data_IF_484248265714
#
_entry.id   IF_484248265714
#
_cell.length_a   1.000
_cell.length_b   1.000
_cell.length_c   1.000
_cell.angle_alpha   90.00
_cell.angle_beta   90.00
_cell.angle_gamma   90.00
#
_symmetry.space_group_name_H-M   'P 1'
#
loop_
_entity.id
_entity.type
_entity.pdbx_description
1 polymer ?
#
# COMPACT_ATOMS: atom_id res chain seq x y z
N UNK A 1 -16.04 -39.63 30.65
CA UNK A 1 -16.85 -38.36 29.79
C UNK A 1 -17.38 -37.44 30.78
N UNK A 2 -17.40 -36.30 30.86
CA UNK A 2 -17.86 -35.29 29.54
C UNK A 2 -17.04 -34.88 28.84
N UNK A 3 -16.70 -34.91 27.36
CA UNK A 3 -16.10 -34.11 25.90
C UNK A 3 -15.98 -33.15 26.69
N UNK A 4 -14.64 -32.38 26.55
CA UNK A 4 -14.31 -30.76 26.67
C UNK A 4 -14.40 -30.52 24.89
N UNK A 5 -15.67 -29.66 25.57
CA UNK A 5 -16.66 -28.45 23.99
C UNK A 5 -15.48 -27.88 23.32
N UNK A 6 -14.97 -27.85 22.12
CA UNK A 6 -13.95 -26.86 21.87
C UNK A 6 -14.64 -26.28 21.86
N UNK A 7 -14.14 -24.76 21.88
CA UNK A 7 -14.74 -23.34 21.59
C UNK A 7 -15.71 -23.43 20.33
N UNK A 8 -17.01 -22.90 20.24
CA UNK A 8 -17.95 -22.58 19.07
C UNK A 8 -16.75 -21.85 17.94
N UNK A 9 -15.45 -21.32 18.06
CA UNK A 9 -14.69 -20.56 17.50
C UNK A 9 -14.21 -21.22 17.05
N UNK A 10 -13.39 -22.41 17.91
CA UNK A 10 -12.57 -23.62 16.77
C UNK A 10 -13.36 -24.37 15.76
N UNK A 11 -14.80 -24.68 16.04
CA UNK A 11 -15.04 -25.59 15.12
C UNK A 11 -15.81 -24.79 14.19
N UNK A 12 -15.89 -23.38 13.70
CA UNK A 12 -15.95 -22.75 12.81
C UNK A 12 -15.27 -22.31 12.00
N UNK A 13 -13.57 -21.99 12.53
CA UNK A 13 -12.66 -21.65 11.64
C UNK A 13 -12.21 -23.19 11.18
N UNK A 14 -12.51 -24.45 11.45
CA UNK A 14 -11.45 -25.61 11.26
C UNK A 14 -13.14 -25.78 9.81
N UNK A 15 -14.51 -26.10 10.12
CA UNK A 15 -15.51 -25.85 9.21
C UNK A 15 -14.69 -24.64 8.04
N UNK A 16 -14.41 -23.48 8.42
CA UNK A 16 -14.18 -22.81 7.22
C UNK A 16 -12.98 -22.82 6.64
N UNK A 17 -11.36 -23.73 6.77
CA UNK A 17 -10.64 -24.07 6.30
C UNK A 17 -10.62 -25.09 5.68
N UNK A 18 -11.71 -26.24 6.12
CA UNK A 18 -12.05 -27.13 5.12
C UNK A 18 -12.88 -26.90 3.93
N UNK A 19 -13.98 -25.68 4.02
CA UNK A 19 -14.33 -25.12 2.72
C UNK A 19 -13.45 -24.66 1.68
N UNK A 20 -12.31 -24.02 2.64
CA UNK A 20 -11.70 -22.97 1.69
C UNK A 20 -10.35 -24.53 0.68
N UNK A 21 -10.43 -25.73 1.49
CA UNK A 21 -9.53 -26.79 1.11
C UNK A 21 -10.37 -27.47 0.57
N UNK A 22 -11.59 -27.21 0.29
CA UNK A 22 -12.39 -28.06 -0.98
C UNK A 22 -12.61 -27.08 -1.83
N UNK A 23 -12.53 -25.93 -2.16
CA UNK A 23 -12.30 -25.20 -3.24
C UNK A 23 -11.24 -24.96 -3.95
N UNK A 24 -10.15 -25.41 -2.87
CA UNK A 24 -8.84 -25.44 -3.24
C UNK A 24 -8.39 -27.42 -4.69
N UNK A 25 -9.03 -28.06 -3.77
CA UNK A 25 -9.16 -29.18 -4.38
C UNK A 25 -9.87 -28.69 -5.77
N UNK A 26 -10.84 -28.73 -5.81
CA UNK A 26 -11.66 -28.52 -7.04
C UNK A 26 -11.08 -27.74 -8.07
N UNK A 27 -10.37 -26.48 -7.51
CA UNK A 27 -9.13 -25.73 -8.53
C UNK A 27 -8.34 -26.67 -9.33
N UNK A 28 -7.35 -27.84 -8.17
CA UNK A 28 -6.43 -28.20 -8.33
C UNK A 28 -6.85 -29.40 -9.41
N UNK A 29 -8.47 -30.24 -9.26
CA UNK A 29 -9.10 -31.27 -10.15
C UNK A 29 -9.11 -30.52 -11.65
N UNK A 30 -10.27 -29.44 -11.24
CA UNK A 30 -10.07 -28.44 -13.04
C UNK A 30 -8.80 -28.08 -13.66
N UNK A 31 -7.54 -27.71 -13.14
CA UNK A 31 -5.86 -27.37 -13.36
C UNK A 31 -5.49 -28.70 -14.49
N UNK A 32 -6.01 -30.16 -13.59
CA UNK A 32 -5.31 -31.06 -13.64
C UNK A 32 -5.68 -31.95 -15.02
N UNK A 33 -6.93 -31.78 -15.24
CA UNK A 33 -8.00 -32.07 -16.67
C UNK A 33 -7.51 -32.33 -17.45
N UNK A 34 -6.70 -33.34 -18.17
CA UNK A 34 -6.13 -33.38 -19.81
C UNK A 34 -6.91 -32.72 -20.68
N UNK A 35 -6.60 -31.74 -21.43
CA UNK A 35 -7.22 -31.27 -23.12
C UNK A 35 -7.04 -32.77 -24.01
N UNK A 36 -8.68 -33.68 -23.61
CA UNK A 36 -8.94 -34.43 -24.10
C UNK A 36 -10.02 -33.83 -25.37
N UNK A 37 -9.70 -33.57 -26.67
CA UNK A 37 -10.11 -33.59 -27.90
C UNK A 37 -10.79 -34.81 -28.29
N UNK A 38 -11.88 -34.32 -28.40
CA UNK A 38 -12.96 -36.12 -28.43
C UNK A 38 -14.25 -35.54 -29.35
N UNK A 39 -14.68 -35.94 -30.26
CA UNK A 39 -16.06 -35.19 -31.16
C UNK A 39 -17.23 -35.80 -30.24
N UNK A 40 -18.23 -35.25 -30.44
CA UNK A 40 -19.95 -35.41 -30.03
C UNK A 40 -19.99 -34.36 -29.70
N UNK A 41 -20.58 -33.06 -29.85
CA UNK A 41 -22.01 -32.66 -30.00
C UNK A 41 -22.28 -32.04 -28.50
N UNK A 42 -21.75 -32.31 -26.96
CA UNK A 42 -21.80 -31.78 -26.30
C UNK A 42 -20.73 -30.92 -25.74
N UNK A 43 -21.42 -29.23 -25.63
CA UNK A 43 -21.44 -28.45 -24.98
C UNK A 43 -21.22 -28.42 -23.42
N UNK A 44 -19.86 -28.74 -22.94
CA UNK A 44 -19.46 -28.91 -21.60
C UNK A 44 -18.55 -27.58 -21.67
N UNK A 45 -19.36 -26.23 -21.68
CA UNK A 45 -18.80 -25.27 -21.90
C UNK A 45 -18.06 -24.61 -20.44
N UNK A 46 -17.11 -25.32 -19.68
CA UNK A 46 -16.77 -25.35 -18.17
C UNK A 46 -15.38 -25.26 -18.10
N UNK A 47 -14.70 -26.06 -18.83
CA UNK A 47 -13.10 -26.21 -18.27
C UNK A 47 -12.07 -24.86 -19.32
N UNK A 48 -12.35 -24.37 -20.34
CA UNK A 48 -11.72 -23.41 -21.25
C UNK A 48 -11.95 -22.29 -20.96
N UNK A 49 -13.04 -22.10 -20.71
CA UNK A 49 -13.49 -20.63 -20.16
C UNK A 49 -12.78 -20.02 -18.74
N UNK A 50 -12.67 -21.04 -17.68
CA UNK A 50 -11.81 -21.22 -16.07
C UNK A 50 -10.54 -20.75 -16.58
N UNK A 51 -9.83 -21.52 -17.27
CA UNK A 51 -8.18 -21.13 -17.47
C UNK A 51 -8.27 -20.49 -18.62
N UNK A 52 -9.08 -19.88 -19.50
CA UNK A 52 -8.51 -18.37 -20.29
C UNK A 52 -8.87 -17.12 -19.42
N UNK A 53 -9.81 -17.28 -18.26
CA UNK A 53 -10.19 -16.64 -17.63
C UNK A 53 -8.91 -16.12 -16.46
N UNK A 54 -8.00 -17.40 -16.19
CA UNK A 54 -7.21 -17.13 -15.45
C UNK A 54 -5.62 -16.35 -15.46
N UNK A 55 -5.58 -16.40 -16.94
CA UNK A 55 -4.65 -15.58 -17.62
C UNK A 55 -4.69 -14.32 -17.98
N UNK A 56 -5.84 -13.68 -17.97
CA UNK A 56 -6.67 -12.42 -18.05
C UNK A 56 -6.72 -11.41 -16.77
N UNK A 57 -5.65 -10.20 -16.66
CA UNK A 57 -5.20 -9.66 -15.26
C UNK A 57 -6.73 -9.14 -15.18
N UNK A 58 -7.95 -8.79 -15.47
CA UNK A 58 -9.11 -8.18 -14.98
C UNK A 58 -10.11 -8.94 -14.77
N UNK A 59 -10.23 -10.62 -15.15
CA UNK A 59 -11.08 -11.86 -14.72
C UNK A 59 -10.63 -12.28 -13.56
N UNK A 60 -8.73 -12.44 -12.98
CA UNK A 60 -8.49 -12.49 -11.89
C UNK A 60 -8.75 -11.89 -10.43
N UNK A 61 -9.10 -10.50 -10.66
CA UNK A 61 -9.61 -9.61 -10.01
C UNK A 61 -11.00 -10.40 -9.65
N UNK A 62 -11.80 -10.18 -10.55
CA UNK A 62 -13.30 -11.17 -10.23
C UNK A 62 -12.96 -12.10 -9.83
N UNK A 63 -12.60 -12.88 -10.08
CA UNK A 63 -12.30 -14.26 -9.43
C UNK A 63 -11.63 -14.16 -7.91
N UNK A 64 -11.15 -13.44 -7.57
CA UNK A 64 -10.12 -13.58 -6.19
C UNK A 64 -11.47 -12.79 -5.48
N UNK A 65 -11.79 -11.66 -6.37
CA UNK A 65 -13.45 -10.76 -5.66
C UNK A 65 -14.70 -11.63 -5.41
N UNK A 66 -14.53 -12.90 -6.32
CA UNK A 66 -15.95 -13.61 -6.17
C UNK A 66 -15.38 -14.72 -5.21
N UNK A 67 -14.15 -15.06 -5.14
CA UNK A 67 -14.14 -16.32 -3.81
C UNK A 67 -13.97 -15.45 -2.81
N UNK A 68 -13.19 -14.14 -2.69
CA UNK A 68 -13.19 -13.49 -1.55
C UNK A 68 -14.50 -12.91 -0.93
N UNK A 69 -15.63 -12.68 -2.18
CA UNK A 69 -17.16 -12.28 -1.74
C UNK A 69 -17.81 -13.02 -1.07
N UNK A 70 -17.42 -14.44 -2.53
CA UNK A 70 -18.46 -15.42 -1.50
C UNK A 70 -18.27 -15.73 -0.46
N UNK A 71 -16.37 -15.94 -0.19
CA UNK A 71 -16.21 -16.66 1.34
C UNK A 71 -17.26 -15.10 2.15
N UNK A 72 -16.68 -13.98 1.89
CA UNK A 72 -16.92 -12.98 2.80
C UNK A 72 -18.77 -12.49 3.14
N UNK A 73 -19.69 -13.06 1.94
CA UNK A 73 -20.77 -12.80 1.74
C UNK A 73 -21.26 -14.00 2.80
N UNK A 74 -20.78 -15.35 2.22
CA UNK A 74 -21.18 -16.46 3.06
C UNK A 74 -20.44 -16.44 4.59
N UNK A 75 -19.86 -15.51 5.05
CA UNK A 75 -19.51 -15.06 6.29
C UNK A 75 -20.28 -13.97 6.78
N UNK A 76 -20.29 -12.64 6.24
CA UNK A 76 -21.47 -11.62 7.12
C UNK A 76 -22.66 -12.33 7.19
N UNK A 77 -23.01 -13.35 7.06
CA UNK A 77 -24.49 -13.65 7.68
C UNK A 77 -24.13 -14.42 8.57
N UNK A 78 -23.30 -15.00 8.80
CA UNK A 78 -22.61 -15.70 10.36
C UNK A 78 -21.53 -15.40 10.94
N UNK A 79 -20.90 -14.91 10.72
CA UNK A 79 -19.91 -13.43 11.79
C UNK A 79 -20.55 -12.88 12.20
N UNK A 80 -21.62 -11.82 11.81
CA UNK A 80 -22.42 -10.89 12.63
C UNK A 80 -22.77 -11.51 13.78
N UNK A 81 -23.26 -12.75 13.53
CA UNK A 81 -23.43 -13.33 15.58
C UNK A 81 -22.15 -13.50 16.63
N UNK A 82 -21.05 -13.72 15.73
CA UNK A 82 -20.06 -14.33 16.56
C UNK A 82 -19.59 -12.81 16.60
N UNK A 83 -19.20 -12.12 15.87
CA UNK A 83 -18.46 -10.66 16.10
C UNK A 83 -19.44 -9.69 16.24
N UNK A 84 -20.66 -9.70 16.98
CA UNK A 84 -21.54 -9.01 17.65
C UNK A 84 -21.20 -9.60 19.26
N UNK A 85 -20.86 -10.78 19.54
CA UNK A 85 -20.79 -11.20 20.47
C UNK A 85 -18.91 -10.80 21.38
N UNK A 86 -18.13 -10.83 20.16
CA UNK A 86 -16.78 -10.51 20.51
C UNK A 86 -16.44 -8.85 20.37
N UNK A 87 -17.19 -8.22 19.52
CA UNK A 87 -17.50 -6.54 20.04
C UNK A 87 -18.24 -6.20 20.89
N UNK A 88 -19.46 -6.90 21.62
CA UNK A 88 -19.89 -6.77 22.84
C UNK A 88 -18.74 -6.77 24.02
N UNK A 89 -17.94 -7.95 23.60
CA UNK A 89 -16.85 -8.14 24.94
C UNK A 89 -16.05 -6.92 25.01
N UNK A 90 -15.56 -6.45 23.68
CA UNK A 90 -14.41 -5.83 23.16
C UNK A 90 -14.83 -4.18 24.03
N UNK A 91 -16.05 -3.61 23.83
CA UNK A 91 -17.03 -2.71 23.86
C UNK A 91 -17.02 -2.51 25.58
N UNK A 92 -17.18 -3.82 26.10
CA UNK A 92 -17.09 -3.64 27.65
C UNK A 92 -15.53 -3.32 28.27
N UNK A 93 -14.66 -3.70 27.94
CA UNK A 93 -13.64 -3.49 28.30
C UNK A 93 -12.67 -2.20 28.18
N UNK A 94 -13.68 -1.35 26.78
CA UNK A 94 -13.23 0.13 26.10
C UNK A 94 -14.26 1.43 27.75
N UNK A 95 -15.55 1.00 27.68
CA UNK A 95 -16.04 1.46 28.52
C UNK A 95 -15.81 2.28 29.43
N UNK A 96 -14.90 0.80 30.52
CA UNK A 96 -14.49 1.03 32.03
C UNK A 96 -12.89 1.87 31.45
N UNK A 97 -12.20 2.43 30.66
CA UNK A 97 -10.67 2.73 30.59
C UNK A 97 -11.22 4.44 29.92
N UNK A 98 -12.54 4.60 29.55
CA UNK A 98 -11.82 6.37 29.17
C UNK A 98 -13.30 6.79 30.21
N UNK A 99 -12.46 8.02 31.00
CA UNK A 99 -13.23 9.20 31.30
C UNK A 99 -13.12 10.50 30.45
N UNK A 100 -13.69 10.99 30.58
CA UNK A 100 -13.55 12.11 30.01
C UNK A 100 -13.29 13.60 28.63
N UNK A 101 -13.52 14.22 27.85
CA UNK A 101 -13.61 15.17 27.04
C UNK A 101 -12.30 15.28 25.73
N UNK A 102 -12.86 15.96 24.76
CA UNK A 102 -12.27 16.58 23.55
C UNK A 102 -13.28 16.54 22.07
N UNK A 103 -13.39 17.26 21.63
CA UNK A 103 -14.62 17.05 20.38
C UNK A 103 -13.47 17.12 19.17
N UNK A 104 -13.53 16.37 18.58
CA UNK A 104 -13.07 15.82 16.70
C UNK A 104 -12.42 16.82 15.80
N UNK A 105 -12.25 16.51 15.17
CA UNK A 105 -12.65 16.39 13.37
C UNK A 105 -12.21 15.02 12.71
N UNK A 106 -12.87 14.36 12.12
CA UNK A 106 -12.88 13.57 10.90
C UNK A 106 -12.33 12.64 11.04
N UNK A 107 -11.68 11.98 11.79
CA UNK A 107 -11.07 10.54 11.91
C UNK A 107 -11.63 9.60 10.38
N UNK A 108 -11.35 9.51 9.45
CA UNK A 108 -11.29 8.68 8.61
C UNK A 108 -11.04 7.50 9.27
N UNK A 109 -12.51 6.45 9.51
CA UNK A 109 -12.44 5.31 9.73
C UNK A 109 -11.72 3.84 9.54
N UNK A 110 -10.85 4.29 10.58
CA UNK A 110 -10.02 2.79 11.03
C UNK A 110 -11.15 2.15 11.82
N UNK A 111 -11.84 1.65 11.35
CA UNK A 111 -13.38 0.87 11.99
C UNK A 111 -12.19 -0.16 12.19
N UNK A 112 -11.76 -0.86 13.58
CA UNK A 112 -11.07 -1.97 13.60
C UNK A 112 -12.05 -3.49 13.12
N UNK A 113 -11.91 -3.16 11.63
CA UNK A 113 -12.91 -4.33 10.92
C UNK A 113 -12.07 -5.94 10.52
N UNK A 114 -12.54 -6.47 11.56
CA UNK A 114 -11.14 -8.03 11.94
C UNK A 114 -11.80 -8.34 10.28
N UNK A 115 -10.68 -8.76 9.53
CA UNK A 115 -10.86 -9.50 8.20
C UNK A 115 -11.03 -10.92 8.64
N UNK A 116 -11.69 -11.80 8.06
CA UNK A 116 -11.71 -13.33 7.80
C UNK A 116 -10.19 -13.49 7.54
N UNK A 117 -9.46 -13.47 6.86
CA UNK A 117 -8.12 -13.88 6.40
C UNK A 117 -7.33 -13.54 7.99
N UNK A 118 -7.08 -12.48 8.90
CA UNK A 118 -6.68 -11.82 10.22
C UNK A 118 -6.67 -13.19 11.35
N UNK A 119 -8.28 -13.33 11.68
CA UNK A 119 -8.62 -14.35 12.06
C UNK A 119 -7.95 -15.93 11.80
N UNK A 120 -7.99 -16.01 10.52
CA UNK A 120 -7.26 -17.33 10.37
C UNK A 120 -5.58 -17.07 10.05
N UNK A 121 -4.92 -16.26 9.71
CA UNK A 121 -3.63 -15.89 10.18
C UNK A 121 -3.56 -16.38 11.80
N UNK A 122 -4.13 -15.56 12.56
CA UNK A 122 -3.65 -16.02 13.89
C UNK A 122 -4.10 -17.16 14.19
N UNK A 123 -5.01 -18.14 13.72
CA UNK A 123 -5.53 -19.21 13.84
C UNK A 123 -4.84 -20.36 13.45
N UNK A 124 -3.97 -20.11 12.42
CA UNK A 124 -2.83 -21.09 11.90
C UNK A 124 -1.34 -20.52 12.77
N UNK A 125 -1.56 -19.71 13.06
CA UNK A 125 0.00 -19.13 13.87
C UNK A 125 0.02 -19.84 15.20
N UNK A 126 -0.68 -19.96 15.69
CA UNK A 126 -1.58 -20.78 17.52
C UNK A 126 -1.76 -22.29 17.33
N UNK A 127 -2.59 -22.54 15.58
CA UNK A 127 -2.07 -24.47 15.89
C UNK A 127 -1.51 -24.52 14.21
N UNK A 128 -0.49 -25.08 14.19
CA UNK A 128 -0.03 -24.67 12.69
C UNK A 128 -0.40 -26.24 11.90
N UNK A 129 -0.50 -27.17 12.63
CA UNK A 129 -1.08 -28.46 11.98
C UNK A 129 -1.89 -27.94 11.55
N UNK A 130 -3.46 -27.12 11.87
CA UNK A 130 -4.53 -26.85 11.07
C UNK A 130 -4.35 -26.38 9.78
N UNK A 131 -3.29 -25.74 9.39
CA UNK A 131 -3.11 -24.92 8.02
C UNK A 131 -2.02 -25.64 7.17
N UNK A 132 -1.58 -27.16 7.63
CA UNK A 132 -1.10 -28.05 6.81
C UNK A 132 -1.43 -28.58 5.40
N UNK A 133 -2.80 -28.81 5.68
CA UNK A 133 -3.62 -29.64 4.21
C UNK A 133 -3.70 -28.43 3.37
N UNK A 134 -3.93 -27.39 3.73
CA UNK A 134 -4.60 -26.11 2.71
C UNK A 134 -2.79 -25.81 2.31
N UNK A 135 -1.94 -25.82 3.36
CA UNK A 135 -0.40 -25.46 2.84
C UNK A 135 -0.32 -26.27 1.62
N UNK A 136 -0.30 -27.48 1.81
CA UNK A 136 0.05 -28.68 0.73
C UNK A 136 -0.45 -28.45 -0.60
N UNK A 137 -1.85 -28.05 -0.71
CA UNK A 137 -2.83 -27.62 -1.70
C UNK A 137 -2.37 -26.23 -2.48
N UNK A 138 -1.51 -25.84 -1.75
CA UNK A 138 -1.20 -24.24 -2.16
C UNK A 138 0.13 -24.46 -2.94
N UNK A 139 1.02 -25.19 -1.81
CA UNK A 139 2.29 -25.85 -2.85
C UNK A 139 2.46 -26.66 -4.34
N UNK A 140 1.33 -27.13 -4.33
CA UNK A 140 0.40 -27.58 -5.44
C UNK A 140 0.36 -26.93 -6.78
N UNK A 141 -0.72 -25.77 -6.21
CA UNK A 141 -1.12 -24.96 -6.88
C UNK A 141 0.22 -23.71 -6.98
N UNK A 142 1.49 -23.82 -6.83
CA UNK A 142 2.62 -22.50 -6.83
C UNK A 142 2.92 -22.11 -8.10
N UNK A 143 2.00 -22.57 -9.42
CA UNK A 143 2.87 -22.15 -10.53
C UNK A 143 1.40 -20.73 -11.07
N UNK A 144 0.13 -21.49 -10.19
CA UNK A 144 -0.84 -20.40 -10.37
C UNK A 144 -0.49 -19.17 -9.68
N UNK A 145 -0.55 -17.85 -10.10
CA UNK A 145 -0.65 -16.38 -9.32
C UNK A 145 -1.40 -16.18 -8.04
N UNK A 146 -2.38 -16.65 -8.19
CA UNK A 146 -3.59 -16.60 -7.24
C UNK A 146 -2.87 -17.29 -6.25
N UNK A 147 -2.36 -18.31 -6.18
CA UNK A 147 -1.74 -18.91 -4.83
C UNK A 147 -1.11 -18.29 -3.87
N UNK A 148 -0.05 -17.21 -4.54
CA UNK A 148 0.88 -16.38 -3.53
C UNK A 148 -0.17 -15.27 -2.95
N UNK A 149 -1.22 -14.93 -3.15
CA UNK A 149 -1.97 -14.17 -3.05
C UNK A 149 -2.83 -14.66 -1.58
N UNK A 150 -3.13 -16.08 -1.98
CA UNK A 150 -4.16 -16.80 -0.48
C UNK A 150 -2.47 -16.97 0.68
N UNK A 151 -1.30 -17.19 -0.24
CA UNK A 151 -0.55 -18.13 0.99
C UNK A 151 -0.44 -16.41 1.91
N UNK A 152 -0.21 -14.98 1.44
CA UNK A 152 0.13 -13.97 1.65
C UNK A 152 -0.98 -14.01 3.02
N UNK A 153 -2.43 -13.86 2.63
CA UNK A 153 -3.47 -13.58 3.30
C UNK A 153 -3.36 -14.39 4.66
N UNK A 154 -3.64 -15.99 4.11
CA UNK A 154 -3.71 -16.52 5.44
C UNK A 154 -2.22 -17.39 6.09
N UNK A 155 -1.14 -16.81 5.46
CA UNK A 155 0.22 -17.49 6.61
C UNK A 155 0.83 -16.55 6.31
N UNK A 156 0.68 -15.54 6.58
CA UNK A 156 1.77 -14.48 6.89
C UNK A 156 1.83 -14.26 8.53
N UNK A 157 1.35 -14.57 9.80
CA UNK A 157 1.61 -14.76 10.95
C UNK A 157 2.35 -16.61 11.06
N UNK A 158 1.75 -17.14 10.53
CA UNK A 158 2.29 -18.51 10.71
C UNK A 158 4.11 -18.80 10.16
N UNK A 159 4.26 -17.99 8.97
CA UNK A 159 5.66 -17.62 8.56
C UNK A 159 6.66 -17.75 9.90
N UNK A 160 6.40 -17.17 10.44
CA UNK A 160 7.17 -16.38 11.47
C UNK A 160 7.05 -16.83 13.00
N UNK A 161 6.24 -17.90 13.03
CA UNK A 161 6.04 -18.58 14.27
C UNK A 161 6.40 -20.29 14.14
N UNK A 162 6.36 -20.96 12.92
CA UNK A 162 7.00 -22.05 12.82
C UNK A 162 8.27 -22.23 12.37
N UNK A 163 9.36 -22.80 13.01
CA UNK A 163 10.25 -23.12 12.72
C UNK A 163 10.94 -24.02 11.17
N UNK A 164 11.10 -23.52 10.32
CA UNK A 164 11.74 -24.52 9.04
C UNK A 164 13.00 -24.40 8.61
N UNK A 165 13.31 -25.66 9.07
CA UNK A 165 14.68 -26.56 9.09
C UNK A 165 15.13 -26.44 7.60
N UNK A 166 14.37 -26.34 6.37
CA UNK A 166 15.24 -26.32 4.97
C UNK A 166 15.00 -24.82 4.73
N UNK A 167 16.12 -24.22 3.99
CA UNK A 167 16.23 -23.63 4.25
C UNK A 167 15.58 -22.95 2.33
N UNK A 168 15.83 -23.84 1.45
CA UNK A 168 14.61 -23.91 -0.05
C UNK A 168 13.60 -23.30 0.85
N UNK A 169 13.21 -24.69 1.37
CA UNK A 169 11.57 -24.10 1.73
C UNK A 169 11.36 -22.97 2.36
N UNK A 170 12.04 -22.29 2.86
CA UNK A 170 11.44 -21.04 3.53
C UNK A 170 12.02 -19.82 2.55
N UNK A 171 13.11 -19.84 1.64
CA UNK A 171 13.18 -18.96 0.94
C UNK A 171 12.11 -19.07 -0.72
N UNK A 172 11.14 -20.33 -0.98
CA UNK A 172 10.27 -20.43 -1.59
C UNK A 172 9.08 -19.67 -0.76
N UNK A 173 8.95 -19.89 0.24
CA UNK A 173 7.94 -19.31 1.10
C UNK A 173 7.75 -17.73 1.34
N UNK A 174 9.27 -17.11 2.00
CA UNK A 174 9.28 -15.66 1.78
C UNK A 174 9.40 -14.85 0.70
N UNK A 175 9.66 -15.47 -0.48
CA UNK A 175 9.18 -15.14 -1.25
C UNK A 175 7.77 -14.67 -2.09
N UNK A 176 6.98 -16.06 -2.01
CA UNK A 176 5.72 -16.22 -2.18
C UNK A 176 5.07 -15.15 -1.24
N UNK A 177 5.24 -14.79 -0.02
CA UNK A 177 4.88 -13.83 0.67
C UNK A 177 5.08 -12.22 0.32
N UNK A 178 6.20 -12.31 0.35
CA UNK A 178 7.05 -10.81 -0.52
C UNK A 178 5.61 -10.54 -1.83
N UNK A 179 5.70 -11.29 -2.83
CA UNK A 179 5.27 -11.28 -4.36
C UNK A 179 3.71 -11.66 -4.18
N UNK A 180 3.24 -12.26 -3.39
CA UNK A 180 1.94 -12.19 -2.77
C UNK A 180 0.88 -10.76 -2.35
N UNK A 181 1.78 -10.42 -1.33
CA UNK A 181 1.80 -8.61 -0.92
C UNK A 181 1.76 -8.09 -1.93
N UNK A 182 2.51 -7.94 -2.79
CA UNK A 182 2.94 -6.75 -3.49
C UNK A 182 1.56 -6.83 -4.56
N UNK A 183 1.03 -7.89 -4.69
CA UNK A 183 -0.08 -7.90 -5.66
C UNK A 183 -1.71 -7.46 -5.26
N UNK A 184 -1.57 -8.16 -3.53
CA UNK A 184 -2.78 -7.77 -2.77
C UNK A 184 -2.58 -6.12 -2.32
N UNK A 185 -1.54 -5.50 -2.34
CA UNK A 185 -1.65 -3.90 -2.27
C UNK A 185 -1.87 -3.34 -3.38
N UNK A 186 -1.42 -4.28 -4.46
CA UNK A 186 -2.17 -3.12 -5.65
C UNK A 186 -3.60 -3.40 -5.86
N UNK A 187 -4.10 -4.07 -5.13
CA UNK A 187 -5.50 -4.28 -5.44
C UNK A 187 -6.04 -3.15 -4.66
N UNK A 188 -5.69 -2.72 -3.46
CA UNK A 188 -6.15 -1.77 -2.62
C UNK A 188 -5.80 -0.45 -3.20
N UNK A 189 -4.88 -0.24 -3.81
CA UNK A 189 -4.20 0.97 -5.30
C UNK A 189 -5.21 1.35 -6.06
N UNK A 190 -5.55 -0.01 -6.68
CA UNK A 190 -6.63 0.23 -7.75
C UNK A 190 -8.15 0.37 -7.64
N UNK A 191 -8.51 -0.23 -6.48
CA UNK A 191 -10.06 0.14 -5.96
C UNK A 191 -10.06 1.03 -5.42
N UNK A 192 -8.71 1.66 -4.78
CA UNK A 192 -8.57 3.46 -3.30
C UNK A 192 -8.99 2.76 -2.19
N UNK A 193 -9.09 1.20 -1.75
CA UNK A 193 -9.36 0.74 -0.60
C UNK A 193 -8.07 0.59 0.57
N UNK A 194 -9.01 0.29 1.75
CA UNK A 194 -7.39 -0.27 2.41
C UNK A 194 -7.52 -1.61 3.67
N UNK A 195 -8.19 -2.05 2.63
CA UNK A 195 -8.58 -3.40 3.25
C UNK A 195 -7.96 -4.11 3.50
N UNK A 196 -6.41 -4.30 2.69
CA UNK A 196 -5.34 -5.08 3.91
C UNK A 196 -4.14 -4.58 4.11
N UNK A 197 -5.01 -3.57 5.35
CA UNK A 197 -4.00 -2.72 6.08
C UNK A 197 -3.52 -3.35 7.33
N UNK A 198 -4.22 -4.76 8.10
CA UNK A 198 -3.68 -5.19 8.64
C UNK A 198 -2.48 -6.28 8.28
N UNK A 199 -2.68 -6.76 7.32
CA UNK A 199 -1.54 -7.29 6.89
C UNK A 199 -0.26 -6.46 6.37
N UNK A 200 -0.19 -5.17 5.53
CA UNK A 200 0.60 -3.97 5.93
C UNK A 200 1.19 -3.82 7.01
N UNK A 201 0.30 -3.25 7.92
CA UNK A 201 0.69 -3.19 9.18
C UNK A 201 1.53 -4.14 10.14
N UNK A 202 1.08 -5.42 10.30
CA UNK A 202 1.74 -6.43 10.29
C UNK A 202 3.26 -6.74 9.80
N UNK A 203 3.56 -6.63 8.95
CA UNK A 203 4.57 -6.59 8.26
C UNK A 203 5.62 -5.41 8.46
N UNK A 204 4.98 -4.60 8.15
CA UNK A 204 6.29 -3.49 8.86
C UNK A 204 6.61 -2.97 10.24
N UNK A 205 5.43 -3.46 11.26
CA UNK A 205 5.68 -2.94 12.39
C UNK A 205 6.51 -4.26 13.31
N UNK A 206 5.33 -5.71 12.52
CA UNK A 206 5.96 -7.04 13.68
C UNK A 206 6.82 -7.73 13.09
N UNK A 207 7.52 -7.32 12.06
CA UNK A 207 8.06 -8.44 10.82
C UNK A 207 9.39 -7.19 10.71
N UNK A 208 9.51 -6.21 9.85
CA UNK A 208 10.16 -5.26 9.60
C UNK A 208 10.80 -4.47 10.69
N UNK A 209 10.30 -3.89 11.65
CA UNK A 209 10.41 -3.44 12.73
C UNK A 209 11.33 -4.15 13.94
N UNK A 210 10.96 -5.40 13.56
CA UNK A 210 11.53 -6.36 14.69
C UNK A 210 12.63 -7.37 14.36
N UNK A 211 14.22 -6.90 14.61
CA UNK A 211 15.26 -7.68 14.07
C UNK A 211 14.46 -9.29 14.33
N UNK A 212 14.40 -9.67 15.38
CA UNK A 212 13.97 -11.41 15.53
C UNK A 212 13.35 -11.98 14.70
N UNK A 213 12.32 -11.10 13.97
CA UNK A 213 11.71 -11.87 13.30
C UNK A 213 11.80 -11.57 11.78
N UNK A 214 12.70 -10.39 10.91
CA UNK A 214 13.49 -10.37 9.92
C UNK A 214 14.63 -11.67 10.09
N UNK A 215 14.80 -12.11 10.86
CA UNK A 215 16.38 -13.24 10.61
C UNK A 215 15.54 -14.05 10.47
N UNK A 216 14.24 -14.45 10.41
CA UNK A 216 14.13 -15.56 10.00
C UNK A 216 13.57 -15.79 9.11
N UNK A 217 13.70 -15.05 8.39
CA UNK A 217 13.47 -14.88 6.62
C UNK A 217 15.40 -14.87 6.05
N UNK A 218 15.33 -15.29 4.67
CA UNK A 218 16.48 -15.55 4.06
C UNK A 218 16.38 -13.89 3.54
N UNK A 219 17.85 -13.86 3.75
CA UNK A 219 17.99 -12.31 3.39
C UNK A 219 17.75 -11.39 2.19
N UNK A 220 17.57 -12.73 0.94
CA UNK A 220 17.05 -12.09 -0.65
C UNK A 220 15.50 -11.42 -0.10
N UNK A 221 14.56 -12.49 0.35
CA UNK A 221 13.26 -11.71 0.33
C UNK A 221 12.84 -10.91 1.74
N UNK A 222 14.05 -10.74 2.73
CA UNK A 222 14.44 -9.20 3.57
C UNK A 222 14.45 -8.11 2.56
N UNK A 223 15.51 -8.14 1.76
CA UNK A 223 15.34 -6.95 0.74
C UNK A 223 14.27 -6.43 -0.12
N UNK A 224 13.71 -7.47 -0.24
CA UNK A 224 12.49 -7.73 -1.12
C UNK A 224 10.99 -7.10 -0.76
N UNK A 225 11.48 -7.65 0.29
CA UNK A 225 10.25 -7.17 1.60
C UNK A 225 10.09 -5.92 1.84
N UNK A 226 11.57 -5.04 2.22
CA UNK A 226 11.68 -3.80 2.26
C UNK A 226 11.27 -3.04 1.30
N UNK A 227 11.68 -3.09 0.13
CA UNK A 227 11.32 -2.54 -1.75
C UNK A 227 9.47 -2.83 -1.23
N UNK A 228 9.29 -3.80 -1.48
CA UNK A 228 7.64 -3.71 -0.87
C UNK A 228 6.91 -2.65 -0.23
N UNK A 229 6.93 -2.85 1.21
CA UNK A 229 7.21 -1.53 2.03
C UNK A 229 7.52 -0.15 1.56
N UNK A 230 8.56 0.02 1.12
CA UNK A 230 9.03 1.19 0.86
C UNK A 230 7.84 1.62 -0.57
N UNK A 231 7.10 0.87 -1.32
CA UNK A 231 6.61 1.79 -2.22
C UNK A 231 4.81 1.97 -1.81
N UNK A 232 4.86 1.38 -0.76
CA UNK A 232 3.36 1.15 0.05
C UNK A 232 3.23 2.49 1.32
N UNK A 233 4.09 2.60 1.83
CA UNK A 233 4.07 3.20 3.23
C UNK A 233 3.35 4.55 3.03
N UNK A 234 3.68 5.62 2.14
CA UNK A 234 2.59 6.46 1.97
C UNK A 234 1.20 6.06 1.65
N UNK A 235 0.68 5.03 1.09
CA UNK A 235 -0.56 4.46 0.84
C UNK A 235 -1.67 4.23 2.23
N UNK A 236 -0.77 3.78 2.95
CA UNK A 236 -1.17 3.46 4.43
C UNK A 236 -1.35 4.36 5.33
N UNK A 237 -0.59 5.62 5.16
CA UNK A 237 -0.46 6.68 6.17
C UNK A 237 0.67 6.68 7.25
N UNK A 238 1.28 5.41 7.04
CA UNK A 238 2.08 4.80 7.75
C UNK A 238 3.76 5.26 8.24
N UNK A 239 3.70 7.08 7.33
CA UNK A 239 5.24 7.67 7.70
C UNK A 239 5.70 7.83 8.37
N UNK A 240 4.79 8.17 9.96
CA UNK A 240 5.74 8.64 10.97
C UNK A 240 6.56 7.07 11.55
N UNK A 241 6.50 5.97 10.81
CA UNK A 241 7.56 5.06 11.09
C UNK A 241 8.37 4.81 9.77
N UNK A 242 8.85 6.27 9.19
CA UNK A 242 9.57 6.47 7.73
C UNK A 242 10.91 6.11 8.70
N UNK A 243 11.36 7.46 9.78
CA UNK A 243 12.84 7.15 9.98
C UNK A 243 13.32 6.08 10.81
N UNK A 244 12.68 5.42 11.85
CA UNK A 244 12.80 3.73 12.38
C UNK A 244 13.05 3.03 10.74
N UNK A 245 11.82 2.98 9.94
CA UNK A 245 12.00 2.23 8.99
C UNK A 245 13.96 2.21 7.98
N UNK A 246 14.35 3.18 7.74
CA UNK A 246 14.77 3.94 6.95
C UNK A 246 16.45 3.18 7.79
N UNK A 247 16.41 3.36 9.12
CA UNK A 247 17.44 3.04 10.13
C UNK A 247 17.65 1.68 10.79
N UNK A 248 16.79 0.68 10.14
CA UNK A 248 16.75 -0.50 10.45
C UNK A 248 16.30 -1.13 8.78
N UNK A 249 16.88 -0.55 7.71
CA UNK A 249 17.27 -1.04 6.38
C UNK A 249 18.46 -2.41 6.14
N UNK A 250 18.00 -3.17 5.68
CA UNK A 250 18.99 -4.53 5.09
C UNK A 250 19.81 -3.68 4.10
N UNK A 251 21.20 -4.52 4.63
CA UNK A 251 22.32 -4.43 3.25
C UNK A 251 22.58 -4.34 2.34
N UNK A 252 22.49 -4.00 1.40
CA UNK A 252 22.09 -4.32 -0.12
C UNK A 252 23.54 -4.60 -0.84
N UNK A 253 23.78 -5.62 -1.71
CA UNK A 253 25.46 -5.85 -2.13
C UNK A 253 25.64 -4.50 -2.89
N UNK A 254 24.59 -4.15 -3.36
CA UNK A 254 24.85 -2.67 -4.68
C UNK A 254 24.67 -1.30 -3.75
N UNK A 255 24.45 -1.31 -2.61
CA UNK A 255 24.43 -0.19 -1.89
C UNK A 255 25.65 0.77 -2.45
N UNK A 256 26.75 0.62 -2.47
CA UNK A 256 28.18 1.24 -3.15
C UNK A 256 27.64 2.04 -4.31
N UNK A 257 26.96 1.62 -5.32
CA UNK A 257 26.77 1.50 -6.67
C UNK A 257 24.97 2.45 -6.35
N UNK A 258 24.10 2.47 -5.57
CA UNK A 258 22.67 3.26 -5.69
C UNK A 258 22.71 4.13 -4.77
N UNK A 259 23.24 4.16 -3.48
CA UNK A 259 23.86 4.90 -2.27
C UNK A 259 22.79 4.23 -0.98
N UNK A 260 22.50 5.19 0.13
CA UNK A 260 22.33 4.92 1.07
C UNK A 260 20.45 4.35 1.07
N UNK A 261 20.45 3.77 2.31
CA UNK A 261 18.87 3.31 2.53
C UNK A 261 18.04 5.01 1.88
N UNK A 262 18.34 5.58 2.29
CA UNK A 262 17.11 6.70 1.33
C UNK A 262 16.71 6.98 0.09
N UNK A 263 18.10 6.66 -0.14
CA UNK A 263 18.20 6.10 -2.00
C UNK A 263 17.96 5.69 -2.59
N UNK A 264 17.68 4.30 -1.82
CA UNK A 264 16.77 2.98 -2.46
C UNK A 264 15.48 3.44 -2.33
N UNK A 265 15.03 3.56 -0.53
CA UNK A 265 13.34 4.12 -0.82
C UNK A 265 12.54 5.03 -1.75
N UNK A 266 13.73 6.42 -2.11
CA UNK A 266 13.37 7.26 -3.04
C UNK A 266 13.38 6.70 -4.62
N UNK A 267 13.91 6.16 -4.58
CA UNK A 267 14.19 5.12 -6.42
C UNK A 267 12.61 4.28 -6.10
N UNK A 268 12.85 3.63 -5.26
CA UNK A 268 11.53 2.23 -5.29
C UNK A 268 10.26 3.43 -5.76
N UNK A 269 10.12 4.66 -4.33
CA UNK A 269 9.21 5.39 -4.80
C UNK A 269 8.74 6.31 -5.74
N UNK A 270 9.59 6.67 -6.29
CA UNK A 270 9.82 7.49 -8.26
C UNK A 270 9.28 6.57 -9.12
N UNK A 271 9.47 5.34 -8.90
CA UNK A 271 8.68 3.95 -9.85
C UNK A 271 7.93 3.74 -9.87
N UNK A 272 7.23 3.56 -8.36
CA UNK A 272 6.16 3.49 -7.85
C UNK A 272 5.19 4.86 -8.58
N UNK A 273 5.55 5.90 -8.54
CA UNK A 273 4.67 7.13 -8.66
C UNK A 273 4.60 7.03 -10.47
N UNK A 274 5.35 6.32 -11.75
CA UNK A 274 5.49 6.35 -12.73
C UNK A 274 4.41 5.49 -12.72
N UNK A 275 4.21 3.95 -12.04
CA UNK A 275 3.32 3.02 -11.90
C UNK A 275 1.68 3.65 -11.60
N UNK A 276 1.51 4.41 -11.14
CA UNK A 276 0.40 4.78 -10.74
C UNK A 276 -0.49 5.35 -11.51
N UNK A 277 -1.82 4.77 -11.58
CA UNK A 277 -2.85 5.19 -12.40
C UNK A 277 -3.81 6.04 -12.10
N UNK A 278 -3.88 5.41 -10.57
CA UNK A 278 -5.34 5.93 -9.78
C UNK A 278 -5.05 7.53 -9.35
N UNK A 279 -6.01 8.72 -9.62
CA UNK A 279 -5.52 10.28 -9.59
C UNK A 279 -5.90 10.41 -7.92
N UNK A 280 -6.31 9.73 -7.66
CA UNK A 280 -6.72 10.00 -5.69
C UNK A 280 -5.47 9.52 -5.10
N UNK A 281 -5.31 8.47 -5.48
CA UNK A 281 -3.85 7.83 -4.99
C UNK A 281 -2.53 8.50 -5.07
N UNK A 282 -2.45 9.08 -6.45
CA UNK A 282 -1.13 9.89 -7.00
C UNK A 282 -1.36 10.97 -5.98
N UNK A 283 -2.57 11.79 -6.07
CA UNK A 283 -2.05 13.04 -5.17
C UNK A 283 -1.86 12.54 -3.73
N UNK A 284 -2.88 11.87 -3.27
CA UNK A 284 -2.44 11.34 -1.69
C UNK A 284 -0.47 10.95 -1.66
N UNK A 285 0.27 10.54 -2.52
CA UNK A 285 1.30 9.75 -2.28
C UNK A 285 2.12 11.65 -2.39
N UNK A 286 1.81 12.42 -3.63
CA UNK A 286 2.57 13.96 -4.07
C UNK A 286 2.07 14.84 -2.50
N UNK A 287 1.12 14.64 -1.95
CA UNK A 287 1.05 15.43 -1.05
C UNK A 287 1.88 14.97 0.74
N UNK A 288 2.16 13.62 0.84
CA UNK A 288 3.53 13.44 1.49
C UNK A 288 4.53 13.28 0.91
N UNK A 289 4.72 13.34 -0.02
CA UNK A 289 6.27 14.02 -0.58
C UNK A 289 7.18 14.78 0.42
N UNK A 290 6.47 15.83 1.39
CA UNK A 290 7.14 17.29 2.03
C UNK A 290 8.26 16.35 3.22
N UNK A 291 7.54 14.65 3.30
CA UNK A 291 8.38 14.23 4.58
C UNK A 291 9.88 13.79 3.49
N UNK A 292 10.09 13.96 2.66
CA UNK A 292 11.32 13.95 1.88
C UNK A 292 12.37 15.31 2.34
N UNK A 293 11.90 15.87 2.75
CA UNK A 293 12.72 17.46 2.70
C UNK A 293 13.76 17.13 3.94
N UNK A 294 15.12 17.34 3.70
CA UNK A 294 16.23 17.13 4.41
C UNK A 294 16.45 15.76 4.22
N UNK A 295 15.96 14.81 3.18
CA UNK A 295 16.88 13.83 3.10
C UNK A 295 18.83 14.08 2.28
N UNK A 296 19.39 13.28 2.71
CA UNK A 296 20.90 12.99 2.06
C UNK A 296 20.61 12.43 1.22
N UNK A 297 19.96 13.03 -0.17
CA UNK A 297 20.35 12.20 -1.23
C UNK A 297 21.23 11.96 -2.49
N UNK A 298 21.76 11.46 -2.90
CA UNK A 298 22.57 11.50 -3.59
C UNK A 298 22.23 12.32 -5.08
N UNK A 299 23.04 12.87 -5.97
CA UNK A 299 22.81 13.68 -6.94
C UNK A 299 21.87 12.84 -7.82
N UNK A 300 21.95 11.88 -8.18
CA UNK A 300 21.31 10.73 -9.54
C UNK A 300 20.16 10.59 -8.78
N UNK A 301 20.45 10.25 -7.60
CA UNK A 301 18.56 9.84 -6.88
C UNK A 301 17.91 11.08 -6.99
N UNK A 302 18.27 12.00 -6.71
CA UNK A 302 17.91 13.51 -6.71
C UNK A 302 17.54 13.79 -8.14
N UNK A 303 18.21 13.61 -8.87
CA UNK A 303 17.59 14.21 -10.04
C UNK A 303 16.56 13.18 -10.98
N UNK A 304 16.53 12.00 -10.54
CA UNK A 304 15.69 11.53 -10.88
C UNK A 304 14.21 11.67 -10.18
N UNK A 305 14.10 11.26 -9.03
CA UNK A 305 12.92 12.36 -8.42
C UNK A 305 12.71 13.63 -8.95
N UNK A 306 13.18 14.43 -9.31
CA UNK A 306 13.16 15.63 -9.76
C UNK A 306 12.93 15.72 -11.19
N UNK A 307 13.29 14.68 -11.58
CA UNK A 307 12.23 14.93 -13.39
C UNK A 307 11.15 13.91 -13.39
N UNK A 308 10.89 13.22 -12.53
CA UNK A 308 9.51 12.54 -12.43
C UNK A 308 8.81 13.17 -11.98
N UNK A 309 8.82 14.31 -10.90
CA UNK A 309 7.91 15.47 -10.40
C UNK A 309 7.61 16.31 -12.07
N UNK A 310 8.59 16.58 -12.54
CA UNK A 310 8.46 17.20 -13.50
C UNK A 310 7.69 17.14 -14.73
N UNK A 311 7.59 15.59 -14.51
CA UNK A 311 6.62 15.28 -16.09
C UNK A 311 5.25 15.21 -15.38
N UNK A 312 4.96 15.47 -14.20
CA UNK A 312 3.70 15.31 -13.59
C UNK A 312 2.96 16.95 -13.79
N UNK A 313 4.04 18.14 -14.20
CA UNK A 313 3.58 19.62 -13.96
C UNK A 313 3.18 19.73 -15.43
N UNK A 314 3.68 19.54 -16.12
CA UNK A 314 3.63 19.08 -18.03
C UNK A 314 1.83 18.92 -18.62
N UNK A 315 1.39 19.48 -19.09
CA UNK A 315 0.03 18.99 -19.79
C UNK A 315 0.49 18.18 -21.10
N UNK A 316 1.48 17.94 -20.82
CA UNK A 316 2.39 16.41 -22.58
C UNK A 316 1.82 15.15 -21.90
N UNK A 317 2.01 14.42 -22.96
CA UNK A 317 1.51 12.88 -23.17
C UNK A 317 2.61 12.11 -22.33
N UNK A 318 2.27 10.42 -21.94
CA UNK A 318 1.45 9.86 -23.26
C UNK A 318 -0.60 9.82 -22.02
N UNK A 319 -0.37 10.34 -20.90
CA UNK A 319 -1.49 10.38 -19.67
C UNK A 319 -1.50 11.81 -19.16
N UNK A 320 -2.35 12.20 -19.68
CA UNK A 320 -2.11 14.13 -19.41
C UNK A 320 -3.08 14.27 -17.34
N UNK A 321 -2.11 14.89 -17.19
CA UNK A 321 -2.23 14.62 -15.23
C UNK A 321 -2.90 15.91 -15.01
N UNK A 322 -3.91 15.67 -14.56
CA UNK A 322 -5.35 16.74 -14.06
C UNK A 322 -4.81 17.95 -13.17
N UNK A 323 -5.41 19.17 -13.47
CA UNK A 323 -4.84 20.55 -12.71
C UNK A 323 -4.59 20.08 -11.19
N UNK A 324 -5.36 18.85 -10.82
CA UNK A 324 -5.33 18.83 -9.25
C UNK A 324 -3.53 18.12 -8.86
N UNK A 325 -3.24 16.83 -9.82
CA UNK A 325 -1.90 16.42 -10.43
C UNK A 325 -0.99 17.36 -10.25
N UNK A 326 -1.08 18.37 -11.53
CA UNK A 326 -0.29 19.29 -12.04
C UNK A 326 0.05 19.91 -10.67
N UNK A 327 -0.86 20.58 -9.96
CA UNK A 327 -0.54 21.52 -9.24
C UNK A 327 -0.09 20.83 -7.15
N UNK A 328 -0.20 19.62 -7.51
CA UNK A 328 0.27 18.72 -6.42
C UNK A 328 2.07 18.54 -5.93
N UNK A 329 2.04 18.34 -7.80
CA UNK A 329 3.65 17.88 -8.56
C UNK A 329 4.15 19.34 -8.65
N UNK A 330 3.80 20.21 -8.85
CA UNK A 330 4.64 22.01 -8.40
C UNK A 330 4.81 22.43 -7.07
N UNK A 331 3.69 21.59 -6.09
CA UNK A 331 4.00 22.33 -4.52
C UNK A 331 5.24 21.34 -4.04
N UNK A 332 5.28 20.19 -4.73
CA UNK A 332 6.31 19.07 -4.06
C UNK A 332 7.57 19.66 -4.48
N UNK A 333 7.63 19.83 -5.98
CA UNK A 333 8.50 19.96 -6.56
C UNK A 333 9.13 21.74 -6.05
N UNK A 334 8.33 22.51 -5.59
CA UNK A 334 9.00 23.66 -5.03
C UNK A 334 9.29 23.33 -3.26
N UNK A 335 8.82 22.23 -2.72
CA UNK A 335 8.91 22.52 -1.48
C UNK A 335 10.42 21.48 -1.47
N UNK A 336 10.62 20.17 -2.42
CA UNK A 336 12.21 19.65 -2.30
C UNK A 336 13.00 20.18 -2.63
N UNK A 337 12.81 21.18 -3.84
CA UNK A 337 13.30 21.80 -4.89
C UNK A 337 13.94 23.17 -4.89
N UNK A 338 14.10 23.83 -3.77
CA UNK A 338 13.68 25.61 -3.46
C UNK A 338 14.68 26.49 -4.40
N UNK A 339 15.41 25.61 -4.86
CA UNK A 339 16.94 26.61 -5.65
C UNK A 339 16.10 26.78 -7.02
N UNK A 340 15.70 25.87 -7.64
CA UNK A 340 14.95 25.69 -8.57
C UNK A 340 13.49 26.52 -8.95
N UNK A 341 12.70 27.32 -8.21
CA UNK A 341 11.57 27.77 -8.02
C UNK A 341 11.06 28.92 -9.53
N UNK A 342 11.66 29.88 -8.74
CA UNK A 342 11.94 31.27 -9.49
C UNK A 342 12.23 30.57 -11.03
N UNK A 343 12.92 30.05 -11.22
CA UNK A 343 13.38 29.77 -13.34
C UNK A 343 11.85 29.40 -13.54
N UNK A 344 12.00 27.99 -12.81
CA UNK A 344 10.89 27.17 -13.05
C UNK A 344 9.44 28.14 -13.41
N UNK A 345 9.16 28.98 -12.73
CA UNK A 345 7.91 29.69 -12.44
C UNK A 345 7.93 31.30 -13.74
N UNK A 346 9.53 31.21 -13.84
CA UNK A 346 9.58 32.35 -15.08
C UNK A 346 9.35 31.41 -16.42
N UNK A 347 10.49 30.17 -16.70
CA UNK A 347 10.14 29.30 -17.59
C UNK A 347 8.51 29.12 -18.11
N UNK A 348 7.12 28.78 -17.03
CA UNK A 348 6.13 28.62 -17.10
C UNK A 348 5.33 29.46 -17.55
N UNK A 349 5.46 31.01 -17.24
CA UNK A 349 4.74 32.42 -17.21
C UNK A 349 5.63 32.52 -19.19
N UNK A 350 6.00 32.26 -19.46
CA UNK A 350 7.20 32.46 -21.04
C UNK A 350 6.23 31.43 -21.80
N UNK A 351 5.94 30.57 -21.75
CA UNK A 351 5.12 29.77 -22.48
C UNK A 351 3.74 30.12 -22.50
N UNK A 352 3.10 29.82 -21.38
CA UNK A 352 2.01 30.57 -21.41
C UNK A 352 1.63 31.96 -22.16
N UNK A 353 2.42 33.17 -22.14
CA UNK A 353 2.40 34.14 -22.98
C UNK A 353 2.49 33.65 -24.08
N UNK A 354 3.52 32.91 -25.02
CA UNK A 354 3.42 32.78 -26.20
C UNK A 354 2.10 32.06 -26.30
N UNK A 355 1.46 31.19 -25.86
CA UNK A 355 0.23 31.04 -26.38
C UNK A 355 -0.85 31.92 -26.74
N UNK A 356 -1.10 31.86 -28.31
CA UNK A 356 -1.54 33.10 -28.85
C UNK A 356 -3.39 32.93 -28.14
N UNK A 357 -3.92 32.35 -27.51
CA UNK A 357 -5.15 32.21 -26.92
C UNK A 357 -5.19 32.21 -25.58
N UNK A 358 -4.33 31.96 -24.62
CA UNK A 358 -4.52 32.48 -23.22
C UNK A 358 -3.61 33.70 -22.76
N UNK A 359 -2.85 34.34 -23.86
CA UNK A 359 -1.87 35.44 -23.26
C UNK A 359 -2.89 36.74 -22.93
N UNK A 360 -4.20 37.29 -23.08
CA UNK A 360 -4.99 37.95 -22.32
C UNK A 360 -5.39 38.10 -21.08
N UNK A 361 -5.69 36.86 -20.58
CA UNK A 361 -5.80 36.35 -19.34
C UNK A 361 -4.86 36.24 -18.44
N UNK A 362 -3.47 35.58 -19.07
CA UNK A 362 -2.49 35.35 -18.41
C UNK A 362 -1.79 36.38 -18.08
N UNK A 363 -2.14 37.56 -18.47
CA UNK A 363 -1.26 38.81 -18.17
C UNK A 363 -2.41 39.53 -17.48
N UNK A 364 -3.60 39.50 -17.10
CA UNK A 364 -4.11 40.18 -16.54
C UNK A 364 -3.57 39.48 -14.80
N UNK A 365 -4.15 38.09 -14.92
CA UNK A 365 -3.68 37.04 -13.91
C UNK A 365 -1.85 37.90 -12.87
N UNK A 366 -0.88 38.03 -14.77
CA UNK A 366 0.70 38.42 -14.21
C UNK A 366 0.42 39.88 -13.73
N UNK A 367 -0.60 40.97 -14.05
CA UNK A 367 -0.52 42.32 -13.23
C UNK A 367 -0.99 42.23 -11.73
N UNK A 368 -2.33 41.40 -11.96
CA UNK A 368 -2.54 41.22 -10.50
C UNK A 368 -1.79 40.54 -9.55
N UNK A 369 -1.25 39.77 -10.06
CA UNK A 369 -0.06 39.45 -8.67
C UNK A 369 0.88 40.19 -8.67
N UNK A 370 1.56 40.61 -9.60
CA UNK A 370 2.22 41.96 -9.28
C UNK A 370 2.04 42.83 -8.39
N UNK A 371 0.85 43.08 -8.73
CA UNK A 371 0.27 44.53 -8.09
C UNK A 371 0.04 44.13 -6.05
N UNK A 372 -0.43 43.00 -6.32
CA UNK A 372 -0.67 42.01 -4.95
C UNK A 372 0.64 42.23 -3.95
N UNK A 373 1.80 41.67 -4.92
CA UNK A 373 3.16 40.99 -4.69
C UNK A 373 3.96 42.89 -4.15
N UNK A 374 3.52 43.98 -5.02
CA UNK A 374 3.81 44.75 -4.33
C UNK A 374 3.07 46.06 -3.35
N UNK A 375 1.72 45.21 -3.56
CA UNK A 375 1.11 45.97 -2.12
C UNK A 375 1.05 45.29 -0.51
N UNK A 376 1.47 43.93 -0.64
CA UNK A 376 1.85 43.18 -0.02
C UNK A 376 3.62 43.48 0.85
N UNK A 377 4.48 43.77 -0.13
CA UNK A 377 5.83 44.42 -0.22
C UNK A 377 5.57 45.75 0.50
N UNK A 378 4.71 46.69 0.11
CA UNK A 378 4.41 47.73 0.55
C UNK A 378 4.08 47.88 2.22
N UNK A 379 2.80 46.85 2.46
CA UNK A 379 2.41 46.94 3.66
C UNK A 379 3.40 46.19 4.78
N UNK A 380 4.61 45.26 4.33
CA UNK A 380 5.31 44.50 5.05
C UNK A 380 6.60 45.52 5.29
N UNK A 381 6.91 46.52 4.35
CA UNK A 381 7.74 47.77 5.01
C UNK A 381 6.85 49.28 5.56
N UNK A 382 5.45 49.19 5.37
CA UNK A 382 4.96 50.25 6.63
C UNK A 382 4.77 49.64 8.13
N UNK A 383 4.51 47.86 7.80
CA UNK A 383 4.15 47.31 9.56
C UNK A 383 5.80 47.25 9.98
N UNK A 384 6.80 47.18 8.93
CA UNK A 384 7.80 46.77 9.74
C UNK A 384 8.33 48.10 10.15
N UNK A 385 8.00 49.44 9.66
CA UNK A 385 8.19 50.77 9.57
C UNK A 385 7.69 50.67 11.16
N UNK A 386 6.57 50.32 11.24
CA UNK A 386 5.66 50.90 12.49
C UNK A 386 6.02 50.29 13.41
N UNK A 387 7.01 48.60 13.72
CA UNK A 387 7.13 48.28 14.51
C UNK A 387 8.55 48.80 14.93
N UNK A 388 9.76 49.39 14.13
CA UNK A 388 10.53 49.79 14.32
C UNK A 388 10.45 51.35 15.49
N UNK A 389 9.12 51.72 14.72
CA UNK A 389 8.61 52.98 15.84
C UNK A 389 8.38 52.84 16.76
N UNK A 390 7.55 51.64 16.99
CA UNK A 390 7.27 51.17 18.64
C UNK A 390 8.62 50.45 19.42
N UNK A 391 9.72 50.22 18.44
CA UNK A 391 10.87 50.48 19.77
C UNK A 391 11.10 51.70 20.36
N UNK A 392 11.60 51.59 21.87
CA UNK A 392 11.81 52.88 22.27
C UNK A 392 13.19 52.78 22.11
N UNK A 393 13.58 54.45 21.96
CA UNK A 393 14.81 54.96 22.01
C UNK A 393 15.28 54.84 23.68
N UNK A 394 15.95 53.35 23.76
CA UNK A 394 16.77 53.26 24.85
C UNK A 394 17.21 54.46 25.43
N UNK A 395 17.83 54.84 26.37
CA UNK A 395 18.43 55.98 26.68
C UNK A 395 20.10 55.97 26.86
#
# INVERSE_FOLDING_TARGET
>A
MPQLSTPPSSAYLTALTQEIERKLQQLLKAANAPLSYIPNGVKIYVPLKYLQALTSSSQRLNFLQELFADIALEVDGRARGVLILSALQLKTDMILNRDEDGISPAEDGIENRLCFYDVLADHYAMVPENGKPVLDLIVQLWSQSFASHIFALLFHKWLFEVQLENSEVLLRYSSALVQGATNIFWIDINTNTRRFFSLFHYLLEEVALVPMHLNKIALQAQRDLYLLLSRFIFFYNLVDRLETFLKQFPVFPNAFLIGGPADIFVIELTDQLQKLKVEPVLLHYLSHMKILQGFELRMTTSTRLKACLYSFTSPGGPMYPTRAVRHAAWDALDLLFPVGRHPRLLISMFFRLLYPWYWPSSCWNFIVSCAKALLYSLLRLIFSSWDNLRKPKNP
#
